data_IF_259877713251
#
_entry.id   IF_259877713251
#
_cell.length_a   1.000
_cell.length_b   1.000
_cell.length_c   1.000
_cell.angle_alpha   90.00
_cell.angle_beta   90.00
_cell.angle_gamma   90.00
#
_symmetry.space_group_name_H-M   'P 1'
#
loop_
_entity.id
_entity.type
_entity.pdbx_description
1 polymer ?
#
# COMPACT_ATOMS: atom_id res chain seq x y z
N UNK A 1 -5.07 -3.03 27.74
CA UNK A 1 -5.91 -1.92 26.54
C UNK A 1 -5.23 -2.78 25.43
N UNK A 2 -5.33 -3.16 24.73
CA UNK A 2 -5.49 -3.71 23.48
C UNK A 2 -5.88 -3.09 22.42
N UNK A 3 -5.31 -1.90 21.79
CA UNK A 3 -5.61 -1.43 20.78
C UNK A 3 -5.26 -2.02 19.52
N UNK A 4 -6.94 -2.61 19.33
CA UNK A 4 -6.84 -3.26 17.57
C UNK A 4 -6.46 -1.87 16.52
N UNK A 5 -5.59 -2.16 16.20
CA UNK A 5 -5.00 -1.30 14.62
C UNK A 5 -6.19 -1.73 13.61
N UNK A 6 -6.56 -0.34 12.73
CA UNK A 6 -7.42 -0.26 12.26
C UNK A 6 -6.59 -1.24 10.82
N UNK A 7 -7.26 -1.67 9.77
CA UNK A 7 -6.79 -2.75 8.41
C UNK A 7 -6.67 -1.02 7.62
N UNK A 8 -5.99 -1.13 6.77
CA UNK A 8 -6.95 -0.39 5.97
C UNK A 8 -6.28 -1.06 4.53
N UNK A 9 -8.16 -0.65 3.78
CA UNK A 9 -7.46 -1.93 2.92
C UNK A 9 -7.32 -0.80 1.37
N UNK A 10 -6.61 -0.84 0.64
CA UNK A 10 -6.31 0.21 -0.83
C UNK A 10 -6.39 -0.97 -1.50
N UNK A 11 -7.60 -0.87 -2.40
CA UNK A 11 -7.36 -1.28 -3.92
C UNK A 11 -6.80 -0.17 -5.06
N UNK A 12 -5.87 -1.14 -5.59
CA UNK A 12 -4.86 -0.89 -6.37
C UNK A 12 -5.07 -1.54 -7.82
N UNK A 13 -6.58 -0.42 -8.68
CA UNK A 13 -5.84 -1.67 -10.26
C UNK A 13 -5.57 -1.21 -10.69
N UNK A 14 -4.98 -2.28 -12.27
CA UNK A 14 -4.06 -2.01 -12.54
C UNK A 14 -4.36 -2.93 -14.38
N UNK A 15 -4.36 -2.28 -15.28
CA UNK A 15 -4.84 -3.11 -16.56
C UNK A 15 -4.09 -4.14 -16.63
N UNK A 16 -4.67 -5.33 -17.68
CA UNK A 16 -4.45 -6.44 -17.03
C UNK A 16 -2.99 -6.76 -18.04
N UNK A 17 -2.69 -5.77 -18.63
CA UNK A 17 -1.07 -6.16 -19.42
C UNK A 17 0.24 -5.52 -18.69
N UNK A 18 0.06 -5.08 -17.99
CA UNK A 18 1.51 -5.49 -17.42
C UNK A 18 1.79 -5.73 -15.97
N UNK A 19 2.64 -6.68 -15.75
CA UNK A 19 3.83 -7.29 -15.09
C UNK A 19 4.05 -6.92 -13.61
N UNK A 20 4.38 -7.96 -12.74
CA UNK A 20 4.49 -8.10 -11.50
C UNK A 20 4.59 -7.15 -11.12
N UNK A 21 4.01 -6.66 -9.58
CA UNK A 21 4.20 -5.58 -8.89
C UNK A 21 4.73 -6.30 -7.00
N UNK A 22 5.34 -5.24 -6.49
CA UNK A 22 5.93 -5.53 -5.37
C UNK A 22 5.74 -4.28 -4.30
N UNK A 23 5.03 -4.70 -3.45
CA UNK A 23 4.96 -3.48 -2.35
C UNK A 23 6.12 -3.61 -1.11
N UNK A 24 7.01 -2.49 -1.04
CA UNK A 24 7.94 -2.28 -0.42
C UNK A 24 8.21 -1.06 0.48
N UNK A 25 9.60 -1.43 0.88
CA UNK A 25 9.70 0.23 1.59
C UNK A 25 10.50 1.42 0.85
N UNK A 26 10.18 2.60 1.40
CA UNK A 26 10.13 3.57 0.34
C UNK A 26 11.95 3.89 0.32
N UNK A 27 12.62 3.24 1.09
CA UNK A 27 14.18 3.11 0.65
C UNK A 27 14.51 1.99 -0.82
N UNK A 28 13.76 0.86 -0.89
CA UNK A 28 13.92 -0.07 -1.78
C UNK A 28 13.00 0.29 -2.97
N UNK A 29 12.15 1.23 -2.87
CA UNK A 29 11.64 2.22 -4.07
C UNK A 29 11.95 3.51 -4.57
N UNK A 30 12.92 4.02 -3.88
CA UNK A 30 14.07 5.08 -4.26
C UNK A 30 15.41 4.22 -4.86
N UNK A 31 15.97 3.48 -4.66
CA UNK A 31 16.51 2.43 -5.16
C UNK A 31 16.08 2.06 -6.59
N UNK A 32 14.78 1.85 -6.70
CA UNK A 32 14.01 0.88 -7.48
C UNK A 32 14.63 -0.81 -7.48
N UNK A 33 14.58 -1.51 -6.06
CA UNK A 33 15.19 -2.34 -5.97
C UNK A 33 13.73 -3.52 -5.99
N UNK A 34 13.69 -4.21 -6.29
CA UNK A 34 12.33 -5.18 -6.09
C UNK A 34 13.02 -6.38 -5.45
N UNK A 35 14.01 -6.50 -4.89
CA UNK A 35 14.07 -7.96 -4.62
C UNK A 35 14.23 -7.41 -3.07
N UNK A 36 13.35 -9.52 -3.08
CA UNK A 36 13.17 -9.28 -1.30
C UNK A 36 11.94 -7.90 -0.66
N UNK A 37 10.72 -8.32 -1.28
CA UNK A 37 9.53 -7.66 -1.35
C UNK A 37 8.68 -7.96 -0.45
N UNK A 38 8.42 -7.03 0.86
CA UNK A 38 7.17 -7.29 1.28
C UNK A 38 6.13 -7.95 1.09
N UNK A 39 5.83 -8.18 -0.53
CA UNK A 39 5.04 -8.83 -0.59
C UNK A 39 4.80 -8.93 -2.36
N UNK A 40 4.30 -10.21 -3.37
CA UNK A 40 4.47 -9.55 -4.38
C UNK A 40 3.54 -9.92 -5.01
N UNK A 41 2.70 -9.23 -6.09
CA UNK A 41 1.40 -9.07 -6.50
C UNK A 41 1.02 -9.01 -7.83
N UNK A 42 0.47 -9.92 -8.44
CA UNK A 42 0.46 -10.80 -9.22
C UNK A 42 -0.91 -9.70 -10.04
N UNK A 43 -0.98 -9.35 -11.10
CA UNK A 43 -2.45 -8.97 -11.65
C UNK A 43 -3.29 -9.50 -12.36
N UNK A 44 -3.93 -9.76 -11.62
CA UNK A 44 -5.33 -10.65 -12.21
C UNK A 44 -6.83 -9.46 -12.44
N UNK A 45 -6.71 -8.31 -12.85
CA UNK A 45 -7.47 -7.56 -12.63
C UNK A 45 -7.95 -6.85 -11.56
N UNK A 46 -7.85 -7.01 -10.17
CA UNK A 46 -8.18 -6.17 -9.23
C UNK A 46 -7.22 -6.92 -8.31
N UNK A 47 -6.26 -6.33 -7.71
CA UNK A 47 -5.51 -6.13 -6.60
C UNK A 47 -5.42 -5.28 -5.08
N UNK A 48 -5.94 -6.51 -4.15
CA UNK A 48 -6.54 -6.30 -2.94
C UNK A 48 -4.97 -5.64 -2.21
N UNK A 49 -4.62 -4.48 -1.88
CA UNK A 49 -3.55 -4.65 -0.87
C UNK A 49 -3.79 -4.45 0.56
N UNK A 50 -3.48 -5.34 1.34
CA UNK A 50 -3.49 -4.76 2.66
C UNK A 50 -2.61 -4.31 3.55
N UNK A 51 -2.84 -3.01 3.62
CA UNK A 51 -1.73 -2.55 4.35
C UNK A 51 -1.30 -2.72 5.86
N UNK A 52 -0.11 -3.21 6.23
CA UNK A 52 0.14 -3.93 7.40
C UNK A 52 0.82 -2.67 8.17
N UNK A 53 1.52 -1.67 7.99
CA UNK A 53 1.70 -0.84 8.96
C UNK A 53 2.08 0.74 8.62
N UNK A 54 1.82 1.69 9.61
CA UNK A 54 1.77 2.94 9.61
C UNK A 54 3.32 3.35 9.38
N UNK A 55 3.52 3.83 8.03
CA UNK A 55 4.93 4.20 7.38
C UNK A 55 4.88 4.40 6.13
N UNK A 56 6.10 5.02 5.33
CA UNK A 56 5.56 5.30 3.88
C UNK A 56 5.92 4.17 3.27
N UNK A 57 5.24 3.86 2.29
CA UNK A 57 5.30 2.84 1.62
C UNK A 57 5.24 2.44 0.19
N UNK A 58 5.41 1.84 -1.00
CA UNK A 58 5.70 1.85 -2.12
C UNK A 58 5.24 0.45 -2.94
N UNK A 59 4.72 1.26 -4.13
CA UNK A 59 4.02 0.13 -4.57
C UNK A 59 4.71 -0.17 -6.16
N UNK A 60 6.10 -0.66 -7.10
CA UNK A 60 6.57 -0.39 -8.07
C UNK A 60 6.33 -1.51 -8.72
N UNK A 61 6.95 -1.74 -9.80
CA UNK A 61 6.99 -2.86 -11.03
C UNK A 61 8.43 -3.13 -11.04
N UNK A 62 9.26 -3.56 -12.01
CA UNK A 62 10.44 -3.99 -11.99
C UNK A 62 11.14 -3.20 -12.12
N UNK A 63 12.62 -3.33 -12.04
CA UNK A 63 13.65 -2.36 -11.93
C UNK A 63 13.48 -1.12 -12.98
N UNK A 64 13.75 -1.89 -14.40
CA UNK A 64 13.59 -0.89 -15.37
C UNK A 64 12.08 0.22 -15.93
N UNK A 65 11.04 -0.58 -14.92
CA UNK A 65 9.82 0.39 -15.21
C UNK A 65 10.05 1.71 -13.98
N UNK A 66 10.43 1.09 -12.80
CA UNK A 66 10.43 1.77 -11.57
C UNK A 66 11.45 2.84 -12.03
N UNK A 67 12.69 2.82 -12.80
CA UNK A 67 13.56 3.78 -13.38
C UNK A 67 12.72 4.60 -14.39
N UNK A 68 11.68 3.85 -15.09
CA UNK A 68 10.76 4.72 -15.85
C UNK A 68 10.07 5.66 -15.34
N UNK A 69 9.98 5.28 -13.91
CA UNK A 69 8.72 6.39 -13.19
C UNK A 69 7.46 5.07 -12.86
N UNK A 70 7.68 4.19 -13.09
CA UNK A 70 6.71 3.27 -12.70
C UNK A 70 6.29 2.90 -11.83
N UNK A 71 6.05 3.84 -10.15
CA UNK A 71 6.22 3.32 -9.25
C UNK A 71 5.25 4.23 -8.78
N UNK A 72 4.25 3.89 -6.91
CA UNK A 72 3.83 4.94 -6.36
C UNK A 72 4.46 4.87 -5.11
N UNK A 73 4.76 6.02 -4.68
CA UNK A 73 4.99 5.95 -2.97
C UNK A 73 3.97 6.72 -2.42
N UNK A 74 3.49 6.46 -1.37
CA UNK A 74 2.22 6.96 -0.29
C UNK A 74 2.59 6.63 1.23
N UNK A 75 2.10 7.66 1.59
CA UNK A 75 1.98 7.27 2.97
C UNK A 75 0.66 6.55 4.21
N UNK A 76 1.15 5.32 5.06
CA UNK A 76 0.43 4.99 5.52
C UNK A 76 -0.13 5.71 7.16
N UNK A 77 -1.08 6.70 6.70
CA UNK A 77 -1.58 7.08 8.30
C UNK A 77 -2.62 6.27 9.05
N UNK A 78 -2.58 6.59 10.00
CA UNK A 78 -3.67 5.99 11.48
C UNK A 78 -5.05 6.63 10.36
N UNK A 79 -6.13 5.21 10.97
CA UNK A 79 -7.44 6.42 10.58
C UNK A 79 -7.60 7.37 11.96
N UNK A 80 -8.25 8.32 11.42
CA UNK A 80 -9.18 9.22 12.34
C UNK A 80 -9.61 8.41 13.32
N UNK A 81 -9.68 8.31 14.31
CA UNK A 81 -10.65 7.63 15.26
C UNK A 81 -12.21 7.95 15.28
N UNK A 82 -13.18 7.23 14.89
CA UNK A 82 -14.56 7.21 15.08
C UNK A 82 -14.69 7.77 16.29
N UNK A 83 -14.65 9.00 16.47
CA UNK A 83 -15.59 9.64 17.84
C UNK A 83 -17.02 9.20 17.61
N UNK A 84 -17.31 8.24 18.46
CA UNK A 84 -19.20 8.11 18.98
C UNK A 84 -19.41 9.21 19.34
N UNK A 85 -19.97 10.19 17.81
CA UNK A 85 -20.52 10.69 18.81
C UNK A 85 -21.83 10.55 20.07
N UNK A 86 -21.78 11.26 21.10
CA UNK A 86 -22.81 10.95 22.23
C UNK A 86 -23.55 12.09 22.26
N UNK A 87 -24.74 11.85 20.82
CA UNK A 87 -25.54 12.39 20.53
C UNK A 87 -26.32 12.37 21.89
N UNK A 88 -26.23 13.22 23.09
CA UNK A 88 -27.14 13.62 24.05
C UNK A 88 -27.98 14.52 23.41
N UNK A 89 -29.59 13.35 23.13
CA UNK A 89 -30.62 13.98 23.12
C UNK A 89 -30.84 14.17 24.43
N UNK A 90 -30.99 15.46 24.87
CA UNK A 90 -31.72 15.95 25.99
C UNK A 90 -33.25 16.25 26.22
#
# INVERSE_FOLDING_TARGET
MRIKMPKFLSVFRFERESRKLFYTTQEKCNACCPNDPLMEMYPCGNNCLTLMAISKRCVMSTRENCLNGIKLLFEVKPAPALQERRDTII
#
